data_IF_714293928031
#
_entry.id   IF_714293928031
#
_cell.length_a   1.000
_cell.length_b   1.000
_cell.length_c   1.000
_cell.angle_alpha   90.00
_cell.angle_beta   90.00
_cell.angle_gamma   90.00
#
_symmetry.space_group_name_H-M   'P 1'
#
loop_
_entity.id
_entity.type
_entity.pdbx_description
1 polymer ?
#
# COMPACT_ATOMS: atom_id res chain seq x y z
N UNK A 1 12.69 -29.11 21.09
CA UNK A 1 12.77 -27.44 20.78
C UNK A 1 12.29 -26.60 21.67
N UNK A 2 13.05 -26.14 22.62
CA UNK A 2 12.93 -25.13 23.72
C UNK A 2 11.98 -23.94 24.33
N UNK A 3 11.33 -24.20 24.79
CA UNK A 3 10.65 -23.34 25.39
C UNK A 3 10.46 -21.29 25.25
N UNK A 4 12.17 -21.36 25.32
CA UNK A 4 12.67 -19.99 25.31
C UNK A 4 13.25 -19.35 23.75
N UNK A 5 13.20 -20.04 23.11
CA UNK A 5 12.97 -19.83 21.45
C UNK A 5 11.54 -19.54 21.04
N UNK A 6 10.34 -19.87 21.49
CA UNK A 6 9.42 -20.32 21.26
C UNK A 6 8.82 -18.61 22.06
N UNK A 7 8.65 -18.09 23.55
CA UNK A 7 8.73 -16.87 23.85
C UNK A 7 9.57 -15.84 23.48
N UNK A 8 10.71 -16.02 22.69
CA UNK A 8 11.75 -14.81 22.21
C UNK A 8 10.52 -14.53 20.50
N UNK A 9 10.50 -16.00 19.62
CA UNK A 9 9.88 -15.36 18.26
C UNK A 9 8.20 -14.79 18.75
N UNK A 10 7.75 -14.91 20.06
CA UNK A 10 6.52 -14.77 20.07
C UNK A 10 6.19 -12.92 20.75
N UNK A 11 7.52 -12.32 21.15
CA UNK A 11 7.99 -11.19 21.51
C UNK A 11 8.21 -10.53 20.50
N UNK A 12 9.04 -10.97 19.61
CA UNK A 12 9.44 -10.77 18.72
C UNK A 12 8.28 -10.21 17.43
N UNK A 13 7.34 -11.23 16.94
CA UNK A 13 5.89 -11.38 16.64
C UNK A 13 4.95 -10.06 17.15
N UNK A 14 5.34 -9.66 18.22
CA UNK A 14 4.24 -9.26 18.61
C UNK A 14 4.73 -7.47 18.54
N UNK A 15 6.09 -7.25 19.38
CA UNK A 15 6.50 -5.71 19.33
C UNK A 15 7.47 -5.28 17.45
N UNK A 16 7.49 -6.15 16.82
CA UNK A 16 8.14 -5.51 15.82
C UNK A 16 6.77 -4.79 14.73
N UNK A 17 5.54 -5.35 14.73
CA UNK A 17 4.35 -4.60 13.81
C UNK A 17 4.29 -3.27 14.50
N UNK A 18 4.30 -2.97 15.94
CA UNK A 18 3.88 -1.94 16.76
C UNK A 18 5.14 -1.05 16.66
N UNK A 19 6.77 -1.50 16.08
CA UNK A 19 7.98 -0.43 16.17
C UNK A 19 7.52 -0.15 14.88
N UNK A 20 7.36 -0.96 13.87
CA UNK A 20 7.08 -0.87 12.54
C UNK A 20 6.54 0.29 12.11
N UNK A 21 5.34 0.23 12.79
CA UNK A 21 4.11 1.31 12.53
C UNK A 21 4.81 2.70 13.37
N UNK A 22 5.25 2.75 14.59
CA UNK A 22 6.00 4.11 15.01
C UNK A 22 6.99 4.67 14.20
N UNK A 23 8.20 3.74 13.72
CA UNK A 23 8.88 4.32 12.92
C UNK A 23 8.23 4.73 11.26
N UNK A 24 7.01 4.05 10.74
CA UNK A 24 6.62 4.53 9.67
C UNK A 24 5.81 5.57 9.64
N UNK A 25 5.39 5.49 10.84
CA UNK A 25 4.37 7.37 10.92
C UNK A 25 5.15 7.95 11.32
N UNK A 26 6.41 8.28 11.78
CA UNK A 26 7.42 9.32 11.99
C UNK A 26 7.90 9.69 10.94
N UNK A 27 8.53 8.77 10.36
CA UNK A 27 9.26 9.24 9.17
C UNK A 27 8.40 9.89 7.69
N UNK A 28 7.75 9.29 7.49
CA UNK A 28 6.44 9.63 6.83
C UNK A 28 5.78 10.74 6.75
N UNK A 29 5.26 10.80 8.25
CA UNK A 29 5.25 12.54 8.89
C UNK A 29 6.12 13.59 8.45
N UNK A 30 7.75 13.23 9.07
CA UNK A 30 8.61 14.21 8.28
C UNK A 30 9.03 14.42 6.64
N UNK A 31 8.85 13.14 5.73
CA UNK A 31 8.11 13.70 4.51
C UNK A 31 7.08 14.63 3.67
N UNK A 32 6.32 14.18 4.68
CA UNK A 32 5.08 15.63 4.50
C UNK A 32 5.07 16.52 4.88
N UNK A 33 6.03 16.78 5.86
CA UNK A 33 6.23 18.24 6.38
C UNK A 33 7.26 19.15 5.45
N UNK A 34 8.70 18.48 5.14
CA UNK A 34 9.35 18.71 4.07
C UNK A 34 8.83 18.74 2.75
N UNK A 35 8.27 18.14 2.22
CA UNK A 35 7.50 18.05 1.18
C UNK A 35 6.64 19.09 0.78
N UNK A 36 5.80 19.77 1.59
CA UNK A 36 4.91 20.62 2.23
C UNK A 36 5.65 22.20 2.00
N UNK A 37 6.77 22.01 1.91
CA UNK A 37 7.92 23.99 1.87
C UNK A 37 8.08 24.09 0.13
N UNK A 38 7.51 25.41 -0.10
CA UNK A 38 7.18 25.91 -1.50
C UNK A 38 8.38 25.57 -2.44
N UNK A 39 9.77 25.05 -2.24
CA UNK A 39 11.04 25.01 -2.11
C UNK A 39 10.69 23.87 -2.96
N UNK A 40 10.23 22.92 -3.24
CA UNK A 40 9.52 21.60 -3.36
C UNK A 40 8.27 21.05 -4.11
N UNK A 41 7.77 22.10 -4.02
CA UNK A 41 6.40 22.02 -5.14
C UNK A 41 6.51 21.90 -6.55
N UNK A 42 7.35 22.33 -6.82
CA UNK A 42 7.77 22.32 -8.76
C UNK A 42 8.05 20.98 -9.27
N UNK A 43 8.34 20.23 -8.61
CA UNK A 43 8.82 18.84 -8.64
C UNK A 43 7.19 17.63 -9.28
N UNK A 44 7.26 17.05 -10.46
CA UNK A 44 6.16 16.25 -10.58
C UNK A 44 6.77 15.04 -9.20
N UNK A 45 7.65 14.41 -9.14
CA UNK A 45 7.82 13.03 -8.22
C UNK A 45 7.38 13.25 -6.89
N UNK A 46 7.70 14.89 -6.23
CA UNK A 46 7.27 15.04 -4.82
C UNK A 46 5.61 15.05 -4.77
N UNK A 47 4.91 15.05 -5.93
CA UNK A 47 3.54 15.20 -5.75
C UNK A 47 3.15 13.53 -5.32
N UNK A 48 3.59 12.64 -6.08
CA UNK A 48 3.71 10.79 -5.51
C UNK A 48 3.98 10.80 -4.23
N UNK A 49 5.61 11.09 -3.74
CA UNK A 49 6.22 10.66 -2.95
C UNK A 49 4.89 11.40 -1.51
N UNK A 50 4.21 12.57 -1.46
CA UNK A 50 3.40 12.90 -0.51
C UNK A 50 2.03 12.29 -0.49
N UNK A 51 1.54 11.79 -1.29
CA UNK A 51 0.66 10.99 -1.59
C UNK A 51 0.55 9.51 -1.11
N UNK A 52 2.00 8.86 -1.62
CA UNK A 52 2.62 7.64 -0.61
C UNK A 52 2.99 7.41 0.15
N UNK A 53 3.49 9.02 0.88
CA UNK A 53 3.90 9.10 2.67
C UNK A 53 2.44 8.90 3.47
N UNK A 54 1.18 9.43 2.92
CA UNK A 54 -0.08 9.38 3.31
C UNK A 54 -0.45 7.97 3.82
N UNK A 55 -0.41 7.59 2.29
CA UNK A 55 -1.11 6.02 2.24
C UNK A 55 0.07 4.86 3.11
N UNK A 56 1.16 5.02 2.79
CA UNK A 56 2.19 4.24 3.58
C UNK A 56 1.75 4.81 5.35
N UNK A 57 1.37 5.63 5.79
CA UNK A 57 1.12 5.76 7.25
C UNK A 57 -0.81 4.82 7.42
N UNK A 58 -1.49 5.29 6.58
CA UNK A 58 -2.90 4.18 7.02
C UNK A 58 -2.58 2.97 6.56
N UNK A 59 -2.07 2.51 5.57
CA UNK A 59 -1.73 1.02 5.60
C UNK A 59 -1.06 0.51 6.40
N UNK A 60 -0.11 0.73 7.44
CA UNK A 60 0.64 0.25 8.49
C UNK A 60 -0.45 0.58 9.87
N UNK A 61 -1.58 1.16 10.24
CA UNK A 61 -2.60 1.44 11.03
C UNK A 61 -3.54 0.28 10.68
N UNK A 62 -3.47 -0.32 9.12
CA UNK A 62 -5.08 -1.38 9.06
C UNK A 62 -4.08 -2.56 9.51
N UNK A 63 -2.92 -3.07 8.64
CA UNK A 63 -2.46 -4.66 9.19
C UNK A 63 -1.77 -4.92 10.36
N UNK A 64 -1.24 -3.93 10.08
CA UNK A 64 0.31 -4.20 11.64
C UNK A 64 -0.21 -3.98 13.24
N UNK A 65 -1.52 -3.26 13.06
CA UNK A 65 -1.55 -2.71 14.65
C UNK A 65 -2.38 -3.54 15.19
N UNK A 66 -3.68 -4.35 13.57
CA UNK A 66 -4.43 -5.84 13.92
C UNK A 66 -3.58 -6.62 14.52
N UNK A 67 -2.31 -6.70 13.80
CA UNK A 67 -1.87 -7.99 14.53
C UNK A 67 -0.92 -7.98 15.90
N UNK A 68 -0.94 -6.67 15.78
CA UNK A 68 -0.19 -6.08 17.35
C UNK A 68 -1.81 -6.80 18.78
N UNK A 69 -2.66 -6.34 18.16
CA UNK A 69 -3.58 -6.37 19.24
C UNK A 69 -4.06 -7.34 19.28
N UNK A 70 -4.26 -8.52 17.96
CA UNK A 70 -4.37 -10.20 18.07
C UNK A 70 -3.19 -10.61 19.11
N UNK A 71 -2.13 -10.15 19.32
CA UNK A 71 -1.32 -11.41 19.63
C UNK A 71 -0.85 -10.56 21.10
N UNK A 72 -1.04 -9.33 21.46
CA UNK A 72 -1.09 -8.70 22.73
C UNK A 72 -2.38 -8.68 23.89
N UNK A 73 -3.48 -8.74 23.24
CA UNK A 73 -4.73 -8.85 23.94
C UNK A 73 -5.67 -9.88 23.16
N UNK A 74 -5.23 -10.63 22.58
CA UNK A 74 -5.97 -11.92 21.98
C UNK A 74 -7.55 -11.64 21.30
N UNK A 75 -7.54 -10.32 20.91
CA UNK A 75 -8.46 -9.84 20.13
C UNK A 75 -8.23 -9.23 18.92
N UNK A 76 -8.97 -9.13 17.43
CA UNK A 76 -8.45 -8.92 16.17
C UNK A 76 -9.49 -7.47 15.67
N UNK A 77 -9.40 -6.48 15.73
CA UNK A 77 -9.77 -5.27 15.68
C UNK A 77 -10.84 -5.34 14.55
N UNK A 78 -10.23 -5.63 13.42
CA UNK A 78 -10.88 -6.10 12.20
C UNK A 78 -12.21 -6.75 12.16
N UNK A 79 -11.96 -7.77 13.11
CA UNK A 79 -13.28 -9.29 13.84
C UNK A 79 -13.86 -8.61 14.79
N UNK A 80 -14.51 -6.99 15.06
CA UNK A 80 -15.04 -6.99 16.20
C UNK A 80 -16.77 -7.10 15.66
N UNK A 81 -16.57 -6.49 14.09
CA UNK A 81 -18.01 -6.15 13.79
C UNK A 81 -18.14 -6.32 12.17
N UNK A 82 -18.87 -6.78 11.69
CA UNK A 82 -18.95 -7.17 10.02
C UNK A 82 -18.62 -6.12 9.68
N UNK A 83 -18.82 -4.95 9.90
CA UNK A 83 -18.84 -3.90 8.95
C UNK A 83 -17.23 -3.52 9.29
N UNK A 84 -16.31 -3.71 10.31
CA UNK A 84 -15.07 -3.54 10.72
C UNK A 84 -14.32 -4.11 9.61
N UNK A 85 -14.56 -5.35 9.59
CA UNK A 85 -14.10 -6.66 8.57
C UNK A 85 -14.52 -6.48 7.45
N UNK A 86 -15.33 -5.89 6.72
CA UNK A 86 -15.05 -5.52 5.32
C UNK A 86 -14.49 -4.11 5.20
N UNK A 87 -14.51 -3.14 5.48
CA UNK A 87 -14.38 -1.96 5.55
C UNK A 87 -12.25 -2.43 5.84
N UNK A 88 -11.76 -2.89 6.86
CA UNK A 88 -10.81 -2.92 6.99
C UNK A 88 -9.67 -3.88 6.37
N UNK A 89 -11.05 -5.12 5.30
CA UNK A 89 -10.33 -5.97 4.02
C UNK A 89 -10.33 -5.36 3.03
N UNK A 90 -11.05 -4.10 2.78
CA UNK A 90 -11.18 -3.51 1.64
C UNK A 90 -10.35 -2.08 1.61
N UNK A 91 -10.02 -1.21 3.22
CA UNK A 91 -8.90 -0.16 2.68
C UNK A 91 -8.22 -1.09 2.66
N UNK A 92 -7.47 -2.42 3.46
CA UNK A 92 -5.95 -2.78 3.50
C UNK A 92 -5.91 -2.90 2.10
N UNK A 93 -6.63 -3.53 1.21
CA UNK A 93 -6.72 -3.73 -0.67
C UNK A 93 -6.41 -2.67 -1.76
N UNK A 94 -7.43 -1.77 -1.09
CA UNK A 94 -6.92 -0.35 -1.52
C UNK A 94 -5.73 0.17 -1.39
N UNK A 95 -5.67 0.35 -0.16
CA UNK A 95 -4.07 1.06 -0.02
C UNK A 95 -3.24 0.71 -0.10
N UNK A 96 -2.60 -0.86 -0.15
CA UNK A 96 -1.44 -1.42 -0.89
C UNK A 96 -1.17 -1.55 -1.58
N UNK A 97 -2.33 -1.96 -2.74
CA UNK A 97 -2.29 -1.82 -4.23
C UNK A 97 -2.29 -0.45 -4.95
N UNK A 98 -2.73 0.71 -4.02
CA UNK A 98 -2.42 2.24 -4.48
C UNK A 98 -0.89 2.56 -4.31
N UNK A 99 0.03 2.31 -3.09
CA UNK A 99 1.20 2.30 -2.85
C UNK A 99 2.00 1.51 -3.55
N UNK A 100 1.69 0.56 -4.23
CA UNK A 100 2.21 0.12 -4.95
C UNK A 100 2.52 0.60 -6.70
N UNK A 101 1.58 0.96 -6.74
CA UNK A 101 1.25 1.36 -8.47
C UNK A 101 1.69 2.66 -8.07
N UNK A 102 1.31 3.72 -7.35
CA UNK A 102 2.03 5.07 -7.33
C UNK A 102 3.56 5.36 -7.44
N UNK A 103 4.12 3.95 -6.92
CA UNK A 103 5.75 3.59 -6.96
C UNK A 103 5.71 3.91 -8.24
N UNK A 104 5.30 2.73 -9.04
CA UNK A 104 5.62 2.58 -10.59
C UNK A 104 5.09 3.80 -11.72
N UNK A 105 3.59 4.38 -11.46
CA UNK A 105 3.86 6.28 -11.66
C UNK A 105 5.08 7.04 -11.48
N UNK A 106 5.42 6.57 -11.15
CA UNK A 106 7.06 7.80 -9.71
C UNK A 106 8.09 7.52 -10.45
N UNK A 107 8.42 5.96 -10.78
CA UNK A 107 9.14 5.66 -11.69
C UNK A 107 8.79 5.78 -13.57
N UNK A 108 7.96 5.13 -13.88
CA UNK A 108 7.45 6.17 -15.00
C UNK A 108 7.71 7.40 -15.23
N UNK A 109 7.20 8.34 -14.07
CA UNK A 109 7.38 9.96 -14.92
C UNK A 109 8.86 10.33 -14.67
N UNK A 110 10.01 9.48 -14.00
CA UNK A 110 11.37 10.03 -13.78
C UNK A 110 11.77 9.27 -15.13
N UNK A 111 11.39 8.26 -16.00
CA UNK A 111 11.31 8.13 -16.92
C UNK A 111 11.30 8.62 -18.26
N UNK A 112 10.45 9.16 -18.41
CA UNK A 112 9.51 10.12 -19.58
C UNK A 112 10.26 11.85 -18.74
N UNK A 113 11.02 11.74 -18.14
CA UNK A 113 11.55 13.35 -17.70
C UNK A 113 12.91 13.60 -18.17
N UNK A 114 13.44 11.87 -18.26
CA UNK A 114 14.82 12.06 -18.61
C UNK A 114 14.93 12.07 -20.05
N UNK A 115 13.86 11.57 -20.73
CA UNK A 115 13.85 11.75 -22.35
C UNK A 115 13.49 12.71 -23.13
N UNK A 116 12.79 14.18 -22.19
CA UNK A 116 12.73 15.29 -22.58
C UNK A 116 13.23 16.72 -22.97
N UNK A 117 12.67 17.18 -23.79
CA UNK A 117 13.34 18.56 -23.48
C UNK A 117 13.26 19.56 -22.94
N UNK A 118 13.12 19.13 -21.57
CA UNK A 118 13.35 20.28 -20.42
C UNK A 118 12.25 21.36 -20.05
N UNK A 119 11.49 22.16 -21.02
CA UNK A 119 11.27 23.13 -20.40
C UNK A 119 9.56 23.44 -20.46
N UNK A 120 8.91 23.65 -22.13
CA UNK A 120 7.46 23.41 -21.93
C UNK A 120 6.61 22.31 -21.67
N UNK A 121 7.14 21.52 -21.09
CA UNK A 121 6.22 20.35 -20.20
C UNK A 121 6.04 20.33 -19.03
N UNK A 122 6.97 21.95 -18.17
CA UNK A 122 6.23 21.48 -16.45
C UNK A 122 5.13 21.64 -16.09
N UNK A 123 4.03 21.88 -17.08
CA UNK A 123 2.86 22.69 -16.56
C UNK A 123 1.76 21.42 -16.78
N UNK A 124 1.85 20.85 -18.05
CA UNK A 124 1.64 19.70 -18.74
C UNK A 124 1.79 18.04 -17.95
N UNK A 125 3.20 18.02 -17.03
CA UNK A 125 3.26 17.21 -16.35
C UNK A 125 2.36 17.11 -14.85
N UNK A 126 2.22 18.56 -14.94
CA UNK A 126 1.32 18.42 -13.39
C UNK A 126 0.01 18.07 -13.56
N UNK A 127 -0.52 18.47 -14.38
CA UNK A 127 -2.01 17.88 -15.07
C UNK A 127 -1.65 16.59 -14.87
N UNK A 128 -0.82 16.00 -15.64
CA UNK A 128 -1.03 14.38 -15.80
C UNK A 128 -0.68 13.69 -14.69
N UNK A 129 0.35 14.25 -13.67
CA UNK A 129 0.51 13.66 -12.68
C UNK A 129 -0.45 13.50 -11.49
N UNK A 130 -1.58 14.51 -11.40
CA UNK A 130 -2.74 14.54 -10.62
C UNK A 130 -3.77 13.58 -11.74
N UNK A 131 -3.89 13.48 -12.78
CA UNK A 131 -4.82 12.40 -13.28
C UNK A 131 -4.53 10.67 -13.36
N UNK A 132 -2.92 10.56 -13.11
CA UNK A 132 -2.14 9.13 -13.16
C UNK A 132 -2.43 8.89 -11.42
N UNK A 133 -2.47 10.04 -10.53
CA UNK A 133 -3.03 9.84 -8.98
C UNK A 133 -4.10 9.37 -8.68
N UNK A 134 -5.29 10.69 -9.05
CA UNK A 134 -6.80 10.01 -9.06
C UNK A 134 -7.24 8.78 -10.11
N UNK A 135 -6.78 8.53 -11.30
CA UNK A 135 -6.58 7.31 -11.92
C UNK A 135 -6.31 5.96 -11.54
N UNK A 136 -5.36 6.01 -10.74
CA UNK A 136 -4.97 4.79 -10.00
C UNK A 136 -5.63 4.76 -8.99
N UNK A 137 -6.62 5.32 -8.07
CA UNK A 137 -7.05 5.48 -6.84
C UNK A 137 -8.36 4.93 -7.19
N UNK A 138 -9.07 5.38 -8.35
CA UNK A 138 -9.92 5.33 -8.58
C UNK A 138 -10.61 3.41 -9.74
N UNK A 139 -8.96 3.55 -10.28
CA UNK A 139 -9.02 2.08 -10.58
C UNK A 139 -9.08 0.86 -9.76
N UNK A 140 -8.39 1.17 -8.71
CA UNK A 140 -7.91 0.12 -7.43
C UNK A 140 -9.56 0.01 -6.48
N UNK A 141 -10.14 1.00 -6.50
CA UNK A 141 -11.50 1.50 -6.09
C UNK A 141 -12.39 0.61 -7.01
N UNK A 142 -12.68 0.69 -7.94
CA UNK A 142 -13.43 0.03 -8.94
C UNK A 142 -13.17 -1.84 -8.50
N UNK A 143 -11.85 -1.77 -8.56
CA UNK A 143 -11.17 -3.38 -8.94
C UNK A 143 -11.52 -3.97 -7.59
N UNK A 144 -11.62 -3.64 -6.86
CA UNK A 144 -11.52 -3.78 -5.04
C UNK A 144 -13.27 -3.45 -4.50
N UNK A 145 -14.35 -3.11 -5.66
CA UNK A 145 -15.37 -3.05 -4.65
C UNK A 145 -16.37 -4.39 -4.62
N UNK A 146 -15.87 -5.35 -4.69
CA UNK A 146 -16.45 -7.06 -4.98
C UNK A 146 -16.38 -6.81 -3.08
N UNK A 147 -15.44 -6.86 -2.38
CA UNK A 147 -14.33 -6.90 -1.38
C UNK A 147 -15.66 -6.44 -0.50
N UNK A 148 -16.24 -5.14 -0.06
CA UNK A 148 -17.38 -5.01 0.94
C UNK A 148 -18.50 -5.74 0.85
N UNK A 149 -18.68 -5.97 -0.42
CA UNK A 149 -20.18 -6.76 -0.14
C UNK A 149 -20.22 -8.46 -0.27
N UNK A 150 -18.85 -9.23 -0.88
CA UNK A 150 -18.70 -10.61 -0.73
C UNK A 150 -18.07 -11.05 0.65
N UNK A 151 -17.12 -9.88 1.33
CA UNK A 151 -16.18 -9.97 2.09
C UNK A 151 -16.63 -9.99 3.64
N UNK A 152 -16.47 -10.99 4.64
CA UNK A 152 -16.73 -10.87 5.58
C UNK A 152 -18.16 -11.71 6.19
N UNK A 153 -18.40 -12.56 7.05
CA UNK A 153 -19.93 -12.87 7.41
C UNK A 153 -19.55 -13.50 9.22
N UNK A 154 -21.15 -12.97 9.36
CA UNK A 154 -21.39 -13.62 11.30
C UNK A 154 -22.04 -14.83 11.28
N UNK A 155 -21.35 -15.73 11.92
CA UNK A 155 -21.76 -16.89 12.16
C UNK A 155 -21.45 -17.17 13.80
N UNK A 156 -22.73 -18.06 14.09
CA UNK A 156 -22.71 -18.84 15.76
C UNK A 156 -21.91 -19.38 15.82
N UNK A 157 -20.52 -19.25 16.86
CA UNK A 157 -20.12 -20.76 17.38
C UNK A 157 -20.18 -20.69 19.04
N UNK A 158 -21.07 -21.72 18.96
CA UNK A 158 -21.55 -21.87 20.35
C UNK A 158 -22.53 -21.16 20.92
N UNK A 159 -22.33 -20.38 21.89
CA UNK A 159 -22.97 -19.31 22.20
C UNK A 159 -22.08 -18.07 21.87
N UNK A 160 -21.27 -18.02 21.53
CA UNK A 160 -20.32 -17.12 20.61
C UNK A 160 -20.39 -16.24 19.06
N UNK A 161 -21.37 -15.18 18.97
CA UNK A 161 -21.28 -14.71 17.36
C UNK A 161 -20.05 -14.28 17.12
N UNK A 162 -19.24 -15.12 16.43
CA UNK A 162 -17.30 -14.50 15.41
C UNK A 162 -18.08 -14.31 14.10
N UNK A 163 -16.80 -13.83 13.55
CA UNK A 163 -16.68 -12.97 12.10
C UNK A 163 -15.73 -13.88 11.54
N UNK A 164 -16.50 -14.29 10.48
CA UNK A 164 -15.46 -15.64 9.85
C UNK A 164 -15.28 -14.68 8.57
N UNK A 165 -13.70 -14.94 7.92
CA UNK A 165 -13.52 -14.06 6.50
C UNK A 165 -13.70 -15.25 5.52
N UNK A 166 -14.19 -14.73 4.66
CA UNK A 166 -14.54 -14.87 2.92
C UNK A 166 -16.11 -14.72 3.16
N UNK A 167 -16.67 -15.62 2.25
CA UNK A 167 -18.44 -15.42 1.65
C UNK A 167 -19.01 -16.53 1.91
N UNK A 168 -20.61 -16.56 2.56
CA UNK A 168 -21.16 -18.09 2.53
C UNK A 168 -21.33 -18.34 1.72
N UNK A 169 -21.95 -17.83 0.19
CA UNK A 169 -22.23 -18.27 -1.22
C UNK A 169 -21.35 -17.88 -2.39
N UNK A 170 -20.60 -17.14 -1.68
CA UNK A 170 -19.62 -17.12 -3.40
C UNK A 170 -18.08 -17.38 -2.99
N UNK A 171 -17.37 -18.64 -3.06
CA UNK A 171 -15.95 -18.46 -2.74
C UNK A 171 -14.66 -17.67 -3.73
N UNK A 172 -14.62 -16.26 -3.19
CA UNK A 172 -14.19 -15.25 -3.49
C UNK A 172 -12.55 -15.65 -3.53
N UNK A 173 -12.07 -16.48 -2.16
CA UNK A 173 -10.95 -16.90 -2.01
C UNK A 173 -11.12 -18.42 -2.28
N UNK A 174 -9.50 -19.27 -2.80
CA UNK A 174 -8.46 -18.82 -2.60
C UNK A 174 -8.07 -18.08 -3.92
N UNK A 175 -8.89 -17.45 -5.46
CA UNK A 175 -8.23 -17.64 -6.40
C UNK A 175 -7.89 -15.53 -6.13
N UNK A 176 -8.96 -14.61 -5.48
CA UNK A 176 -8.56 -13.67 -5.05
C UNK A 176 -6.90 -13.54 -4.60
N UNK A 177 -6.68 -14.22 -3.61
CA UNK A 177 -5.32 -14.51 -2.74
C UNK A 177 -4.03 -13.68 -4.21
N UNK A 178 -4.24 -15.05 -5.09
CA UNK A 178 -3.35 -14.73 -6.09
C UNK A 178 -3.29 -13.59 -7.42
N UNK A 179 -4.96 -13.12 -7.44
CA UNK A 179 -5.30 -11.25 -8.08
C UNK A 179 -4.48 -10.76 -7.18
N UNK A 180 -4.82 -10.45 -5.73
CA UNK A 180 -4.27 -9.53 -4.82
C UNK A 180 -2.41 -9.71 -5.36
N UNK A 181 -1.86 -10.93 -4.83
CA UNK A 181 -0.60 -11.33 -5.42
C UNK A 181 0.34 -10.26 -6.22
N UNK A 182 -0.80 -10.17 -7.45
CA UNK A 182 0.17 -10.18 -8.94
C UNK A 182 -0.10 -8.53 -8.56
N UNK A 183 -1.17 -8.06 -8.65
CA UNK A 183 -1.80 -7.07 -8.51
C UNK A 183 -0.54 -5.85 -8.00
N UNK A 184 -0.33 -6.53 -6.24
CA UNK A 184 0.11 -5.93 -5.24
C UNK A 184 1.87 -5.52 -5.73
N UNK A 185 1.97 -7.19 -5.65
CA UNK A 185 3.70 -7.33 -5.73
C UNK A 185 4.46 -7.35 -6.56
N UNK A 186 3.96 -8.50 -7.83
CA UNK A 186 4.16 -9.12 -8.90
C UNK A 186 4.51 -8.24 -9.69
N UNK A 187 3.11 -7.51 -10.96
CA UNK A 187 3.39 -6.59 -11.76
C UNK A 187 4.22 -5.61 -11.42
N UNK A 188 3.51 -4.67 -10.25
CA UNK A 188 4.31 -3.44 -9.56
C UNK A 188 5.87 -3.49 -9.71
N UNK A 189 6.52 -4.90 -9.17
CA UNK A 189 7.67 -5.04 -8.95
C UNK A 189 8.53 -5.29 -10.31
N UNK A 190 7.95 -5.78 -11.34
CA UNK A 190 8.72 -6.36 -12.77
C UNK A 190 8.39 -4.84 -13.20
N UNK A 191 7.85 -3.92 -13.60
CA UNK A 191 7.48 -2.60 -13.73
C UNK A 191 8.28 -1.64 -13.17
N UNK A 192 8.64 -1.78 -12.35
CA UNK A 192 9.54 -0.67 -11.46
C UNK A 192 11.23 -1.24 -11.42
N UNK A 193 11.10 -2.03 -11.70
CA UNK A 193 12.38 -2.80 -12.29
C UNK A 193 12.84 -2.43 -13.97
N UNK A 194 12.09 -2.64 -14.62
CA UNK A 194 12.09 -2.04 -15.88
C UNK A 194 12.42 -0.91 -16.01
N UNK A 195 11.62 0.18 -15.39
CA UNK A 195 11.96 1.25 -15.79
C UNK A 195 13.19 1.78 -14.83
N UNK A 196 13.78 1.09 -13.76
CA UNK A 196 14.65 1.68 -13.08
C UNK A 196 15.91 1.31 -14.05
N UNK A 197 15.84 0.14 -14.43
CA UNK A 197 17.11 -0.65 -15.76
C UNK A 197 16.86 0.63 -16.93
N UNK A 198 15.67 0.92 -16.89
CA UNK A 198 15.77 2.03 -18.19
C UNK A 198 16.72 3.09 -18.26
N UNK A 199 16.30 4.05 -16.66
CA UNK A 199 17.09 5.42 -16.29
C UNK A 199 18.15 4.57 -16.27
N UNK A 200 18.97 3.76 -15.64
CA UNK A 200 19.97 3.58 -15.50
C UNK A 200 21.00 3.59 -17.06
N UNK A 201 20.50 2.80 -18.13
CA UNK A 201 20.82 2.87 -19.14
C UNK A 201 20.91 4.16 -20.23
N UNK A 202 20.11 5.10 -20.14
CA UNK A 202 19.73 6.29 -20.32
C UNK A 202 20.65 7.29 -19.48
N UNK A 203 20.85 6.94 -18.34
CA UNK A 203 22.37 8.08 -17.91
C UNK A 203 23.52 7.62 -18.05
N UNK A 204 23.59 6.25 -18.09
CA UNK A 204 25.17 6.03 -18.80
C UNK A 204 25.87 6.54 -20.31
N UNK A 205 24.28 6.12 -21.16
CA UNK A 205 24.61 6.78 -22.09
C UNK A 205 24.71 8.31 -22.46
N UNK A 206 24.22 9.28 -21.72
CA UNK A 206 24.35 11.00 -21.60
C UNK A 206 25.52 10.87 -20.56
N UNK A 207 25.82 10.06 -20.08
CA UNK A 207 27.83 10.37 -19.56
C UNK A 207 28.41 10.31 -20.21
N UNK A 208 28.23 9.41 -21.55
CA UNK A 208 29.48 9.03 -22.62
C UNK A 208 29.49 9.89 -23.94
N UNK A 209 28.23 10.95 -23.98
CA UNK A 209 28.42 12.04 -24.78
C UNK A 209 28.81 13.20 -24.46
#
# INVERSE_FOLDING_TARGET
>A
MSSHHLSVITILATYYPLCLTCVTTILNSFVIIIFYQKVFRQRPTIRYMRVIAFVDIFLVYGWNLDHFFRLKFGFEVDRLTVLSCKLSTYFNHVLSQSSAWLRVWMCADRFYALNQVRQRRAIHQHRRVIVLIVSTFISIILINLHLPIFSCYSYRNHNETRIGGGSLHFQIYPIWNYINLALYNIIPFILMLIFNILIIRHLILIKRT
#
